data_IF_895034695503
#
_entry.id   IF_895034695503
#
_cell.length_a   1.000
_cell.length_b   1.000
_cell.length_c   1.000
_cell.angle_alpha   90.00
_cell.angle_beta   90.00
_cell.angle_gamma   90.00
#
_symmetry.space_group_name_H-M   'P 1'
#
loop_
_entity.id
_entity.type
_entity.pdbx_description
1 polymer ?
#
# COMPACT_ATOMS: atom_id res chain seq x y z
N UNK A 1 -24.24 17.65 11.85
CA UNK A 1 -23.62 16.59 10.61
C UNK A 1 -22.23 17.13 10.33
N UNK A 2 -21.78 18.76 9.95
CA UNK A 2 -20.36 18.80 9.37
C UNK A 2 -19.73 18.44 9.99
N UNK A 3 -19.59 18.36 11.32
CA UNK A 3 -18.25 18.50 12.21
C UNK A 3 -17.78 16.92 12.08
N UNK A 4 -18.92 15.74 12.38
CA UNK A 4 -18.59 14.41 11.82
C UNK A 4 -17.82 13.83 10.79
N UNK A 5 -18.39 14.52 9.21
CA UNK A 5 -18.09 14.31 7.80
C UNK A 5 -16.17 15.21 7.93
N UNK A 6 -15.82 16.03 8.75
CA UNK A 6 -14.10 16.59 8.74
C UNK A 6 -13.63 15.64 9.43
N UNK A 7 -14.60 14.77 10.78
CA UNK A 7 -13.42 14.11 11.54
C UNK A 7 -13.39 12.65 11.15
N UNK A 8 -14.56 12.48 9.83
CA UNK A 8 -14.12 10.95 9.38
C UNK A 8 -13.00 11.25 8.31
N UNK A 9 -12.88 12.44 7.53
CA UNK A 9 -12.29 12.62 6.28
C UNK A 9 -10.71 12.61 7.40
N UNK A 10 -10.54 13.46 8.39
CA UNK A 10 -9.26 13.04 9.14
C UNK A 10 -8.66 11.98 9.44
N UNK A 11 -10.20 11.03 10.06
CA UNK A 11 -9.80 9.65 10.17
C UNK A 11 -8.81 8.77 8.83
N UNK A 12 -9.85 9.28 8.23
CA UNK A 12 -9.92 8.25 6.89
C UNK A 12 -8.09 8.50 6.08
N UNK A 13 -7.60 9.59 5.88
CA UNK A 13 -6.52 9.97 5.77
C UNK A 13 -5.45 9.32 6.43
N UNK A 14 -5.49 9.32 7.91
CA UNK A 14 -4.43 9.36 8.90
C UNK A 14 -4.59 7.67 8.56
N UNK A 15 -5.56 6.75 8.48
CA UNK A 15 -5.82 5.21 8.02
C UNK A 15 -5.08 5.29 7.15
N UNK A 16 -5.72 5.76 5.96
CA UNK A 16 -5.08 5.14 4.52
C UNK A 16 -3.16 5.88 4.44
N UNK A 17 -2.92 6.81 4.93
CA UNK A 17 -1.48 7.15 4.63
C UNK A 17 -0.54 5.97 5.51
N UNK A 18 -0.98 5.42 7.04
CA UNK A 18 -0.48 4.27 7.84
C UNK A 18 -0.52 3.35 6.92
N UNK A 19 -2.04 2.34 6.33
CA UNK A 19 -2.03 1.49 5.43
C UNK A 19 -1.14 1.52 4.18
N UNK A 20 -0.69 2.78 3.93
CA UNK A 20 -0.13 2.71 2.54
C UNK A 20 1.58 2.33 3.11
N UNK A 21 2.31 3.09 4.30
CA UNK A 21 3.32 3.34 4.19
C UNK A 21 3.82 1.64 4.96
N UNK A 22 2.85 0.84 5.51
CA UNK A 22 2.63 -0.55 5.70
C UNK A 22 2.95 -1.52 4.68
N UNK A 23 1.81 -1.35 3.27
CA UNK A 23 2.52 -1.78 2.13
C UNK A 23 3.69 -1.53 1.45
N UNK A 24 4.28 -0.96 1.22
CA UNK A 24 5.66 -0.28 0.79
C UNK A 24 6.56 -1.05 1.95
N UNK A 25 6.56 -1.32 3.13
CA UNK A 25 7.00 -2.08 3.84
C UNK A 25 7.36 -3.76 3.76
N UNK A 26 6.56 -4.18 3.68
CA UNK A 26 5.48 -5.60 3.36
C UNK A 26 6.25 -5.56 1.91
N UNK A 27 5.65 -4.67 0.76
CA UNK A 27 6.44 -4.85 -0.41
C UNK A 27 7.84 -5.28 -0.86
N UNK A 28 8.76 -4.08 0.15
CA UNK A 28 10.15 -4.24 -0.07
C UNK A 28 10.26 -5.56 0.70
N UNK A 29 9.97 -5.78 1.89
CA UNK A 29 10.17 -7.18 2.50
C UNK A 29 10.16 -8.30 1.77
N UNK A 30 9.03 -8.56 0.30
CA UNK A 30 8.60 -9.50 0.36
C UNK A 30 9.81 -9.46 -1.36
N UNK A 31 10.01 -8.28 -1.73
CA UNK A 31 11.08 -8.68 -2.54
C UNK A 31 12.32 -8.79 -2.41
N UNK A 32 13.16 -8.75 -0.95
CA UNK A 32 13.95 -9.16 -0.16
C UNK A 32 13.70 -10.39 0.01
N UNK A 33 13.38 -11.25 0.65
CA UNK A 33 12.72 -12.14 0.65
C UNK A 33 12.76 -13.59 -0.70
N UNK A 34 12.48 -12.64 -1.62
CA UNK A 34 12.25 -13.14 -2.65
C UNK A 34 14.21 -13.70 -3.41
N UNK A 35 14.35 -12.50 -2.97
CA UNK A 35 15.99 -12.21 -3.46
C UNK A 35 16.89 -13.60 -2.70
N UNK A 36 16.64 -13.25 -1.39
CA UNK A 36 17.32 -14.23 -0.91
C UNK A 36 16.54 -15.73 -0.45
N UNK A 37 15.24 -16.00 -1.47
CA UNK A 37 14.92 -17.28 -1.46
C UNK A 37 15.72 -17.87 -2.93
N UNK A 38 15.81 -17.02 -4.21
CA UNK A 38 16.23 -17.92 -5.53
C UNK A 38 18.27 -17.84 -5.17
N UNK A 39 18.46 -16.66 -4.18
CA UNK A 39 20.20 -16.94 -3.75
C UNK A 39 20.66 -18.56 -2.93
N UNK A 40 19.66 -18.45 -1.82
CA UNK A 40 19.65 -19.71 -0.98
C UNK A 40 19.03 -21.14 -2.29
N UNK A 41 18.22 -20.98 -3.36
CA UNK A 41 17.83 -22.16 -4.05
C UNK A 41 19.67 -22.23 -5.03
N UNK A 42 19.79 -21.51 -5.13
CA UNK A 42 21.55 -21.59 -6.59
C UNK A 42 22.13 -22.21 -5.09
N UNK A 43 22.24 -21.80 -3.91
CA UNK A 43 23.10 -22.68 -3.09
C UNK A 43 23.65 -24.31 -3.03
N UNK A 44 21.87 -23.87 -2.80
CA UNK A 44 21.55 -25.50 -2.33
C UNK A 44 21.43 -26.34 -4.23
N UNK A 45 21.22 -25.51 -5.01
CA UNK A 45 21.46 -26.33 -6.35
C UNK A 45 23.25 -26.87 -6.60
N UNK A 46 24.02 -25.24 -6.09
CA UNK A 46 25.46 -26.16 -6.43
C UNK A 46 25.73 -26.97 -5.37
N UNK A 47 24.95 -27.11 -4.61
CA UNK A 47 25.78 -28.09 -3.61
C UNK A 47 25.27 -29.69 -3.50
N UNK A 48 23.69 -29.74 -4.20
CA UNK A 48 23.39 -30.66 -4.28
C UNK A 48 23.29 -31.24 -6.00
N UNK A 49 24.70 -30.57 -6.75
CA UNK A 49 24.56 -31.00 -8.23
C UNK A 49 24.34 -32.53 -8.71
N UNK A 50 24.97 -33.19 -7.26
CA UNK A 50 25.09 -35.18 -7.77
C UNK A 50 23.81 -35.75 -7.03
N UNK A 51 22.87 -35.03 -6.38
CA UNK A 51 22.13 -35.25 -6.12
C UNK A 51 20.64 -35.24 -7.32
N UNK A 52 21.14 -34.44 -8.16
CA UNK A 52 20.34 -34.27 -9.35
C UNK A 52 19.48 -32.38 -8.53
N UNK A 53 20.35 -32.21 -7.71
CA UNK A 53 19.77 -30.54 -7.22
C UNK A 53 18.79 -30.69 -6.39
N UNK A 54 18.19 -29.64 -5.55
CA UNK A 54 17.02 -29.76 -4.64
C UNK A 54 16.01 -30.51 -4.96
N UNK A 55 15.43 -30.00 -6.42
CA UNK A 55 14.77 -30.97 -7.11
C UNK A 55 14.69 -32.52 -7.41
N UNK A 56 15.73 -32.93 -7.50
CA UNK A 56 16.23 -34.55 -7.55
C UNK A 56 16.19 -34.94 -6.31
N UNK A 57 16.49 -33.88 -5.38
CA UNK A 57 16.75 -34.43 -3.85
C UNK A 57 15.43 -34.56 -2.98
N UNK A 58 14.92 -33.89 -3.58
CA UNK A 58 13.96 -33.69 -2.76
C UNK A 58 12.46 -34.42 -3.95
N UNK A 59 12.42 -35.16 -4.86
CA UNK A 59 11.93 -35.47 -5.59
C UNK A 59 10.30 -34.34 -5.94
N UNK A 60 10.75 -33.01 -6.08
CA UNK A 60 10.09 -32.06 -6.37
C UNK A 60 9.72 -32.70 -7.97
N UNK A 61 8.32 -32.67 -8.22
CA UNK A 61 7.70 -32.44 -9.96
C UNK A 61 7.96 -30.59 -10.67
N UNK A 62 7.66 -29.74 -9.51
CA UNK A 62 7.57 -28.35 -9.91
C UNK A 62 9.28 -27.49 -9.41
N UNK A 63 9.85 -28.34 -10.45
CA UNK A 63 11.37 -27.55 -10.50
C UNK A 63 11.52 -25.76 -10.48
N UNK A 64 10.52 -25.74 -11.91
CA UNK A 64 10.26 -24.16 -12.51
C UNK A 64 10.19 -22.97 -11.45
N UNK A 65 10.21 -23.00 -10.30
CA UNK A 65 9.20 -22.48 -8.99
C UNK A 65 9.76 -20.70 -9.51
N UNK A 66 9.17 -19.76 -10.47
CA UNK A 66 8.99 -18.32 -10.48
C UNK A 66 8.60 -18.04 -9.10
N UNK A 67 9.05 -17.29 -8.51
CA UNK A 67 8.03 -16.28 -7.13
C UNK A 67 7.99 -15.23 -8.39
N UNK A 68 6.59 -14.39 -8.06
CA UNK A 68 6.53 -13.42 -8.84
C UNK A 68 6.76 -12.23 -8.37
N UNK A 69 7.04 -11.08 -8.80
CA UNK A 69 7.63 -9.64 -8.19
C UNK A 69 6.95 -8.95 -8.24
N UNK A 70 5.36 -9.33 -7.41
CA UNK A 70 4.21 -8.56 -7.16
C UNK A 70 4.52 -7.69 -5.83
N UNK A 71 5.93 -7.09 -5.39
CA UNK A 71 6.48 -6.40 -4.41
C UNK A 71 6.33 -5.26 -5.00
N UNK A 72 6.46 -5.03 -6.45
CA UNK A 72 6.67 -3.63 -7.85
C UNK A 72 5.45 -3.43 -7.79
N UNK A 73 4.38 -3.85 -7.62
CA UNK A 73 2.61 -3.50 -8.20
C UNK A 73 2.38 -2.89 -6.79
N UNK A 74 2.19 -3.74 -5.63
CA UNK A 74 1.93 -3.19 -4.11
C UNK A 74 2.97 -1.94 -3.99
N UNK A 75 3.94 -1.68 -4.13
CA UNK A 75 4.97 -0.48 -3.87
C UNK A 75 4.11 0.39 -4.99
N UNK A 76 3.86 0.69 -6.04
CA UNK A 76 3.34 1.26 -7.08
C UNK A 76 1.41 1.76 -6.63
N UNK A 77 1.02 0.70 -6.19
CA UNK A 77 -0.52 1.08 -5.65
C UNK A 77 -0.14 1.69 -4.27
N UNK A 78 0.63 1.73 -3.51
CA UNK A 78 0.71 2.07 -2.11
C UNK A 78 1.58 3.68 -2.66
N UNK A 79 1.90 4.29 -3.63
CA UNK A 79 2.13 5.28 -3.86
C UNK A 79 1.26 6.35 -4.01
N UNK A 80 0.49 5.41 -5.05
CA UNK A 80 -1.00 6.41 -5.48
C UNK A 80 -1.77 6.72 -4.06
N UNK A 81 -1.64 5.99 -3.27
CA UNK A 81 -2.82 6.11 -2.03
C UNK A 81 -2.21 7.21 -1.33
N UNK A 82 -0.63 7.29 -1.28
CA UNK A 82 -0.13 8.33 -0.80
C UNK A 82 -0.04 9.45 -1.45
N UNK A 83 -0.41 9.94 -2.82
CA UNK A 83 -0.84 10.82 -3.63
C UNK A 83 -1.76 11.41 -3.16
N UNK A 84 -2.79 10.84 -2.77
CA UNK A 84 -4.25 11.10 -2.51
C UNK A 84 -4.09 11.58 -1.05
N UNK A 85 -3.43 10.92 -0.18
CA UNK A 85 -3.35 11.53 1.41
C UNK A 85 -2.43 12.93 1.34
N UNK A 86 -1.59 13.10 0.78
CA UNK A 86 -0.59 14.61 0.78
C UNK A 86 -1.68 15.32 0.84
N UNK A 87 -2.78 15.52 -0.73
CA UNK A 87 -3.53 16.27 -0.70
C UNK A 87 -4.23 17.34 1.38
N UNK A 88 -3.65 18.30 1.52
CA UNK A 88 -3.99 18.85 2.29
C UNK A 88 -5.66 18.56 2.82
N UNK A 89 -6.30 18.42 4.28
CA UNK A 89 -7.61 18.19 4.58
C UNK A 89 -8.16 19.67 4.03
N UNK A 90 -9.26 19.28 3.44
CA UNK A 90 -9.98 20.24 2.63
C UNK A 90 -10.80 21.54 4.30
N UNK A 91 -9.74 22.40 4.57
CA UNK A 91 -10.74 23.19 5.71
C UNK A 91 -11.26 24.27 5.08
N UNK A 92 -12.88 23.26 5.04
CA UNK A 92 -13.86 24.61 5.09
C UNK A 92 -13.90 25.31 5.57
N UNK A 93 -13.38 26.81 6.03
CA UNK A 93 -13.26 27.91 6.29
C UNK A 93 -14.76 27.99 5.87
N UNK A 94 -15.87 28.23 7.32
CA UNK A 94 -17.16 28.75 7.37
C UNK A 94 -17.28 29.88 6.31
N UNK A 95 -16.72 30.21 5.02
CA UNK A 95 -16.44 31.29 4.05
C UNK A 95 -17.97 30.72 3.58
N UNK A 96 -18.95 29.42 3.67
CA UNK A 96 -20.38 29.32 3.04
C UNK A 96 -20.93 30.70 3.74
N UNK A 97 -20.77 32.35 4.15
CA UNK A 97 -21.19 32.78 5.17
C UNK A 97 -22.58 33.06 5.38
N UNK A 98 -22.76 32.90 6.64
CA UNK A 98 -24.11 33.29 6.90
C UNK A 98 -24.50 34.25 6.23
N UNK A 99 -24.24 35.70 5.12
CA UNK A 99 -24.34 36.51 4.55
C UNK A 99 -24.67 35.81 3.05
N UNK A 100 -23.92 34.29 2.94
CA UNK A 100 -24.72 34.09 1.27
C UNK A 100 -26.47 33.24 1.83
N UNK A 101 -25.87 32.85 2.93
CA UNK A 101 -27.74 32.79 3.30
C UNK A 101 -28.82 34.01 3.42
N UNK A 102 -28.09 35.02 4.53
CA UNK A 102 -28.99 36.06 4.49
C UNK A 102 -29.19 36.79 3.04
N UNK A 103 -28.58 36.75 2.33
CA UNK A 103 -28.50 37.03 0.94
C UNK A 103 -29.67 36.76 0.17
N UNK A 104 -29.90 35.31 0.32
CA UNK A 104 -30.38 34.40 -0.82
C UNK A 104 -32.34 34.32 0.37
N UNK A 105 -32.23 34.52 1.35
CA UNK A 105 -33.38 34.28 2.05
C UNK A 105 -33.99 35.04 2.95
N UNK A 106 -32.96 36.81 2.89
CA UNK A 106 -34.20 37.60 3.71
C UNK A 106 -34.12 37.53 5.03
N UNK A 107 -32.79 37.89 5.87
CA UNK A 107 -32.89 37.80 7.17
C UNK A 107 -34.07 37.48 7.94
N UNK A 108 -33.27 37.36 9.69
CA UNK A 108 -34.78 36.24 10.15
C UNK A 108 -35.54 37.06 10.91
N UNK A 109 -36.77 36.63 10.96
CA UNK A 109 -37.69 36.50 11.72
C UNK A 109 -38.10 36.73 12.86
#
# INVERSE_FOLDING_TARGET
MLNRIIRLQAVLKIITNQTATALELLAWQSSQMRTAIYQNRMALDYLLTEDGEVCGKLNLSNCCLQIDDNGKAVLEIAKEIKKITHVPIQTWETTWSKDWWFKLFGGPW
#
